data_IF_274603742310
#
_entry.id   IF_274603742310
#
_cell.length_a   1.000
_cell.length_b   1.000
_cell.length_c   1.000
_cell.angle_alpha   90.00
_cell.angle_beta   90.00
_cell.angle_gamma   90.00
#
_symmetry.space_group_name_H-M   'P 1'
#
loop_
_entity.id
_entity.type
_entity.pdbx_description
1 polymer ?
#
# COMPACT_ATOMS: atom_id res chain seq x y z
N UNK A 1 -23.09 11.24 12.45
CA UNK A 1 -24.48 11.10 10.97
C UNK A 1 -23.35 11.60 9.59
N UNK A 2 -22.33 12.36 9.61
CA UNK A 2 -21.57 11.87 8.43
C UNK A 2 -20.91 11.16 8.18
N UNK A 3 -20.61 10.25 9.17
CA UNK A 3 -19.72 8.86 7.86
C UNK A 3 -20.71 7.97 7.50
N UNK A 4 -22.14 7.92 7.53
CA UNK A 4 -23.05 7.56 6.91
C UNK A 4 -23.06 7.78 5.33
N UNK A 5 -22.67 8.55 5.26
CA UNK A 5 -22.60 9.44 3.52
C UNK A 5 -21.40 9.02 2.60
N UNK A 6 -20.21 8.27 3.26
CA UNK A 6 -19.04 8.06 2.48
C UNK A 6 -18.86 6.65 2.14
N UNK A 7 -19.66 5.88 2.68
CA UNK A 7 -19.58 4.49 2.86
C UNK A 7 -20.81 3.69 2.34
N UNK A 8 -21.12 3.12 1.31
CA UNK A 8 -22.61 3.24 0.69
C UNK A 8 -23.03 2.08 1.50
N UNK A 9 -24.44 1.30 1.28
CA UNK A 9 -25.08 0.67 1.78
C UNK A 9 -24.71 -1.09 2.16
N UNK A 10 -24.19 -1.33 3.62
CA UNK A 10 -23.67 -2.36 3.51
C UNK A 10 -25.14 -3.37 3.69
N UNK A 11 -25.07 -4.24 2.09
CA UNK A 11 -25.65 -5.24 1.77
C UNK A 11 -25.29 -6.62 2.40
N UNK A 12 -26.23 -7.32 2.91
CA UNK A 12 -25.56 -9.25 3.37
C UNK A 12 -26.41 -9.67 2.40
N UNK A 13 -25.51 -10.31 1.72
CA UNK A 13 -25.76 -11.18 0.91
C UNK A 13 -25.62 -12.70 1.36
N UNK A 14 -26.91 -13.49 1.01
CA UNK A 14 -26.38 -15.08 0.66
C UNK A 14 -25.70 -15.48 -0.40
N UNK A 15 -24.63 -16.66 -0.11
CA UNK A 15 -23.99 -17.34 -1.35
C UNK A 15 -25.04 -18.38 -1.18
N UNK A 16 -24.06 -19.15 -2.37
CA UNK A 16 -25.01 -20.77 -2.45
C UNK A 16 -24.96 -21.55 -1.07
N UNK A 17 -24.38 -21.60 -0.30
CA UNK A 17 -24.12 -22.17 0.62
C UNK A 17 -24.41 -21.59 1.69
N UNK A 18 -25.55 -20.73 1.83
CA UNK A 18 -25.86 -20.14 2.67
C UNK A 18 -25.17 -19.50 4.23
N UNK A 19 -24.12 -19.10 3.73
CA UNK A 19 -23.51 -18.07 4.64
C UNK A 19 -23.62 -16.81 4.00
N UNK A 20 -23.74 -16.23 5.18
CA UNK A 20 -23.96 -14.43 5.15
C UNK A 20 -22.71 -13.62 4.86
N UNK A 21 -22.39 -13.32 3.54
CA UNK A 21 -21.47 -12.37 3.59
C UNK A 21 -21.66 -10.95 3.43
N UNK A 22 -21.14 -10.30 4.20
CA UNK A 22 -21.21 -8.75 4.03
C UNK A 22 -21.13 -8.05 2.60
N UNK A 23 -21.36 -7.28 1.56
CA UNK A 23 -21.07 -6.57 0.86
C UNK A 23 -21.10 -5.14 1.26
N UNK A 24 -20.24 -4.15 0.80
CA UNK A 24 -19.75 -3.20 0.49
C UNK A 24 -20.16 -2.31 -0.41
N UNK A 25 -21.48 -1.65 -0.99
CA UNK A 25 -21.60 -1.09 -2.21
C UNK A 25 -21.97 0.36 -1.90
N UNK A 26 -20.63 0.82 -3.37
CA UNK A 26 -20.22 2.74 -3.35
C UNK A 26 -21.75 3.02 -4.18
N UNK A 27 -22.23 3.88 -3.99
CA UNK A 27 -22.59 4.57 -4.76
C UNK A 27 -21.64 5.40 -5.75
N UNK A 28 -20.71 6.39 -5.46
CA UNK A 28 -19.51 6.61 -6.11
C UNK A 28 -18.73 5.85 -6.75
N UNK A 29 -18.10 5.96 -7.74
CA UNK A 29 -17.13 5.19 -8.28
C UNK A 29 -16.17 6.14 -9.15
N UNK A 30 -15.20 5.24 -9.32
CA UNK A 30 -13.99 6.19 -10.08
C UNK A 30 -13.14 7.45 -9.11
N UNK A 31 -12.80 8.40 -10.12
CA UNK A 31 -12.76 9.48 -9.37
C UNK A 31 -13.22 10.20 -8.23
N UNK A 32 -14.46 9.93 -8.50
CA UNK A 32 -14.99 10.83 -7.61
C UNK A 32 -15.19 9.96 -6.17
N UNK A 33 -15.55 8.93 -6.10
CA UNK A 33 -15.13 7.75 -5.13
C UNK A 33 -13.78 8.26 -4.34
N UNK A 34 -12.57 8.37 -4.76
CA UNK A 34 -11.66 8.67 -4.77
C UNK A 34 -11.09 10.13 -4.01
N UNK A 35 -11.92 10.84 -4.89
CA UNK A 35 -11.76 12.58 -3.79
C UNK A 35 -12.46 12.85 -2.74
N UNK A 36 -13.61 12.18 -2.62
CA UNK A 36 -14.11 12.04 -1.24
C UNK A 36 -13.75 10.85 0.01
N UNK A 37 -13.05 9.76 -0.37
CA UNK A 37 -12.75 8.75 0.12
C UNK A 37 -11.10 8.97 0.81
N UNK A 38 -10.43 9.55 0.13
CA UNK A 38 -8.84 9.81 0.07
C UNK A 38 -8.82 10.52 1.77
N UNK A 39 -9.52 11.50 2.15
CA UNK A 39 -9.40 11.89 3.22
C UNK A 39 -9.64 11.11 4.63
N UNK A 40 -10.35 10.22 4.93
CA UNK A 40 -10.49 9.18 5.39
C UNK A 40 -9.84 8.08 5.72
N UNK A 41 -9.38 7.78 4.12
CA UNK A 41 -8.26 6.50 3.99
C UNK A 41 -7.54 6.31 5.07
N UNK A 42 -6.91 5.35 5.84
CA UNK A 42 -5.61 5.40 6.46
C UNK A 42 -4.29 5.11 5.85
N UNK A 43 -3.13 5.69 6.14
CA UNK A 43 -2.02 5.15 5.19
C UNK A 43 -1.88 3.26 5.42
N UNK A 44 -1.58 2.40 4.69
CA UNK A 44 -1.68 1.40 4.46
C UNK A 44 0.06 0.99 5.46
N UNK A 45 0.39 2.09 5.88
CA UNK A 45 2.01 1.55 6.10
C UNK A 45 1.48 1.63 7.99
N UNK A 46 1.73 0.21 8.34
CA UNK A 46 1.33 0.10 10.08
C UNK A 46 2.70 0.32 10.66
N UNK A 47 3.97 -0.34 10.24
CA UNK A 47 5.67 -0.13 10.81
C UNK A 47 6.64 0.03 10.02
N UNK A 48 7.54 0.45 10.06
CA UNK A 48 8.63 0.46 8.92
C UNK A 48 9.86 0.34 10.38
N UNK A 49 10.54 -1.01 9.50
CA UNK A 49 11.61 -1.61 9.97
C UNK A 49 12.56 -1.65 9.40
N UNK A 50 13.98 -1.09 10.06
CA UNK A 50 15.30 -1.06 9.28
C UNK A 50 15.92 -2.51 9.27
N UNK A 51 17.27 -2.82 8.48
CA UNK A 51 18.05 -3.13 8.91
C UNK A 51 19.03 -3.43 7.51
N UNK A 52 20.83 -4.11 8.15
CA UNK A 52 21.34 -3.92 7.29
C UNK A 52 21.89 -4.46 6.19
N UNK A 53 21.01 -6.02 6.28
CA UNK A 53 21.05 -7.32 5.64
C UNK A 53 19.70 -8.11 5.51
N UNK A 54 19.38 -8.83 4.60
CA UNK A 54 18.52 -9.50 4.78
C UNK A 54 18.26 -10.53 3.70
N UNK A 55 17.99 -11.91 3.89
CA UNK A 55 18.15 -12.92 3.34
C UNK A 55 16.90 -13.58 3.59
N UNK A 56 15.97 -12.93 2.26
CA UNK A 56 14.48 -13.80 1.52
C UNK A 56 14.85 -14.94 0.61
N UNK A 57 13.85 -15.61 0.73
CA UNK A 57 13.57 -16.99 -0.06
C UNK A 57 12.48 -16.51 -0.65
N UNK A 58 11.81 -15.46 -0.91
CA UNK A 58 10.92 -14.61 -2.14
C UNK A 58 10.96 -13.27 -2.46
N UNK A 59 10.09 -12.88 -3.15
CA UNK A 59 10.53 -11.97 -4.12
C UNK A 59 9.27 -10.73 -3.36
N UNK A 60 9.32 -9.69 -2.62
CA UNK A 60 8.66 -9.00 -2.31
C UNK A 60 8.36 -7.82 -2.94
N UNK A 61 7.11 -7.20 -2.76
CA UNK A 61 6.77 -5.72 -3.66
C UNK A 61 8.08 -4.58 -3.31
N UNK A 62 8.26 -3.79 -4.09
CA UNK A 62 9.01 -2.74 -3.80
C UNK A 62 8.02 -1.30 -3.67
N UNK A 63 8.23 -0.77 -2.42
CA UNK A 63 7.44 0.11 -1.88
C UNK A 63 8.30 1.51 -1.76
N UNK A 64 7.46 2.60 -1.15
CA UNK A 64 8.07 3.80 -0.87
C UNK A 64 8.84 4.58 -1.95
N UNK A 65 9.55 5.36 -1.43
CA UNK A 65 9.80 6.15 -2.91
C UNK A 65 10.69 5.67 -4.27
N UNK A 66 11.05 4.14 -3.89
CA UNK A 66 11.65 3.04 -4.67
C UNK A 66 10.29 3.14 -6.06
N UNK A 67 9.57 2.67 -5.34
CA UNK A 67 8.04 2.06 -6.02
C UNK A 67 7.48 3.66 -6.79
N UNK A 68 7.74 4.80 -5.81
CA UNK A 68 7.59 6.12 -6.42
C UNK A 68 8.26 6.79 -7.67
N UNK A 69 9.61 6.59 -7.61
CA UNK A 69 10.53 6.35 -8.43
C UNK A 69 10.41 5.53 -10.51
N UNK A 70 9.73 4.00 -10.12
CA UNK A 70 8.83 3.99 -11.26
C UNK A 70 8.05 4.27 -12.05
N UNK A 71 7.17 4.76 -11.24
CA UNK A 71 6.18 5.23 -12.01
C UNK A 71 6.27 6.98 -12.28
N UNK A 72 7.30 7.51 -12.05
CA UNK A 72 7.92 8.85 -11.95
C UNK A 72 9.13 8.97 -12.15
N UNK A 73 9.54 10.29 -12.75
CA UNK A 73 10.73 10.58 -12.65
C UNK A 73 12.09 10.46 -11.95
N UNK A 74 11.87 10.17 -10.67
CA UNK A 74 12.66 10.64 -9.54
C UNK A 74 13.64 9.62 -9.65
N UNK A 75 14.52 9.72 -8.93
CA UNK A 75 15.31 8.82 -8.77
C UNK A 75 15.46 7.79 -7.38
N UNK A 76 15.62 6.64 -7.78
CA UNK A 76 15.20 5.52 -6.20
C UNK A 76 16.41 6.33 -5.12
N UNK A 77 16.08 6.00 -4.08
CA UNK A 77 16.89 5.81 -2.55
C UNK A 77 17.81 4.68 -2.99
N UNK A 78 19.04 4.90 -1.89
CA UNK A 78 20.12 4.30 -1.66
C UNK A 78 19.32 2.89 -1.40
N UNK A 79 18.47 3.08 0.20
CA UNK A 79 17.94 1.73 1.00
C UNK A 79 17.02 1.27 0.01
N UNK A 80 17.23 -0.45 -0.29
CA UNK A 80 15.99 -1.04 -0.92
C UNK A 80 14.86 -1.23 0.06
N UNK A 81 13.52 -0.91 -0.44
CA UNK A 81 11.98 -0.93 0.54
C UNK A 81 11.45 -1.46 -0.57
N UNK A 82 10.79 -2.90 0.48
CA UNK A 82 10.21 -3.58 0.15
C UNK A 82 8.84 -3.73 1.11
N UNK A 83 7.44 -4.27 0.85
CA UNK A 83 6.86 -4.32 1.56
C UNK A 83 6.16 -5.76 1.72
N UNK A 84 6.19 -5.76 3.32
CA UNK A 84 5.15 -7.21 3.56
C UNK A 84 3.98 -7.07 4.61
N UNK A 85 3.18 -7.81 4.28
CA UNK A 85 2.10 -7.99 5.68
C UNK A 85 2.51 -8.27 6.80
N UNK A 86 1.19 -8.06 7.86
CA UNK A 86 2.11 -8.42 9.17
C UNK A 86 2.03 -10.21 9.23
N UNK A 87 1.88 -10.77 8.52
CA UNK A 87 1.81 -11.92 8.59
C UNK A 87 3.12 -12.32 7.90
N UNK A 88 3.35 -12.27 6.64
CA UNK A 88 4.68 -12.43 6.19
C UNK A 88 5.90 -12.02 7.34
N UNK A 89 5.79 -10.60 7.55
CA UNK A 89 6.72 -10.04 8.67
C UNK A 89 7.14 -10.82 9.71
N UNK A 90 5.91 -11.25 10.54
CA UNK A 90 6.26 -12.36 10.93
C UNK A 90 6.77 -13.48 10.79
N UNK A 91 6.71 -14.39 10.01
CA UNK A 91 7.36 -15.06 9.49
C UNK A 91 8.95 -14.97 9.27
N UNK A 92 9.09 -13.56 8.57
CA UNK A 92 10.69 -13.52 8.80
C UNK A 92 11.38 -13.17 9.65
N UNK A 93 10.66 -12.38 10.48
CA UNK A 93 11.18 -12.14 11.80
C UNK A 93 11.72 -13.63 12.69
N UNK A 94 10.51 -14.26 12.33
CA UNK A 94 10.79 -15.53 13.59
C UNK A 94 11.76 -16.60 12.47
N UNK A 95 11.97 -16.62 11.59
CA UNK A 95 13.42 -17.16 10.60
C UNK A 95 15.09 -16.52 11.04
N UNK A 96 14.73 -15.12 11.79
CA UNK A 96 15.92 -14.42 12.32
C UNK A 96 16.91 -14.28 11.17
N UNK A 97 16.54 -14.01 9.86
CA UNK A 97 16.84 -13.79 8.73
C UNK A 97 17.61 -12.49 8.24
N UNK A 98 17.51 -11.50 9.06
CA UNK A 98 17.66 -9.78 9.24
C UNK A 98 19.00 -9.80 10.13
N UNK A 99 19.81 -9.23 9.27
CA UNK A 99 21.27 -8.19 10.29
C UNK A 99 20.56 -7.01 11.14
N UNK A 100 20.93 -7.02 12.06
CA UNK A 100 20.68 -5.55 12.70
C UNK A 100 18.89 -4.81 12.61
N UNK A 101 18.27 -5.61 12.79
CA UNK A 101 17.21 -4.98 13.02
C UNK A 101 16.46 -3.99 13.75
N UNK A 102 15.99 -2.64 13.26
CA UNK A 102 15.72 -1.47 14.15
C UNK A 102 14.90 -0.62 13.69
N UNK A 103 14.73 0.47 14.73
CA UNK A 103 14.02 1.69 13.93
C UNK A 103 14.33 2.71 13.07
N UNK A 104 15.30 3.03 12.89
CA UNK A 104 16.31 3.87 13.02
C UNK A 104 17.17 4.31 11.54
N UNK A 105 17.70 3.12 10.82
CA UNK A 105 18.66 3.02 9.67
C UNK A 105 18.97 1.67 9.30
N UNK A 106 19.33 1.64 8.04
CA UNK A 106 19.85 0.19 7.64
C UNK A 106 19.50 0.37 6.05
N UNK A 107 20.48 -0.60 5.35
CA UNK A 107 20.43 -0.78 3.70
C UNK A 107 19.06 -1.65 3.17
N UNK A 108 18.47 -1.71 3.89
CA UNK A 108 17.18 -2.19 3.51
C UNK A 108 16.18 -1.53 5.08
N UNK A 109 14.80 -1.17 3.72
CA UNK A 109 13.43 -0.64 4.64
C UNK A 109 12.51 -1.43 4.43
N UNK A 110 12.19 -2.46 5.40
CA UNK A 110 10.58 -3.15 5.20
C UNK A 110 9.63 -2.27 6.05
N UNK A 111 8.46 -1.79 5.15
CA UNK A 111 6.98 -1.11 5.31
C UNK A 111 6.32 -2.52 5.71
N UNK A 112 5.79 -2.79 7.04
CA UNK A 112 4.40 -3.16 7.34
C UNK A 112 3.52 -3.11 6.72
N UNK A 113 2.53 -3.48 5.82
CA UNK A 113 1.43 -3.02 5.71
C UNK A 113 0.40 -3.60 6.60
N UNK A 114 -1.10 -3.11 6.48
CA UNK A 114 -2.25 -3.44 6.77
C UNK A 114 -3.10 -4.44 6.22
N UNK A 115 -2.65 -4.48 4.71
CA UNK A 115 -3.36 -5.41 3.96
C UNK A 115 -2.16 -5.55 2.60
N UNK A 116 -2.72 -6.50 2.27
CA UNK A 116 -1.71 -6.94 0.82
C UNK A 116 -2.12 -6.31 -0.31
N UNK A 117 -0.78 -6.12 -1.10
CA UNK A 117 -0.74 -5.18 -2.61
C UNK A 117 -2.16 -5.43 -4.06
N UNK A 118 -2.79 -4.84 -3.60
CA UNK A 118 -3.67 -4.98 -5.11
C UNK A 118 -3.27 -5.41 -5.92
N UNK A 119 -3.49 -6.49 -6.46
CA UNK A 119 -3.17 -6.90 -7.89
C UNK A 119 -3.73 -6.93 -8.95
N UNK A 120 -3.69 -6.85 -9.93
CA UNK A 120 -5.09 -7.62 -11.54
C UNK A 120 -4.30 -8.98 -11.45
N UNK A 121 -5.07 -9.99 -11.70
CA UNK A 121 -5.12 -11.37 -11.63
C UNK A 121 -3.98 -11.40 -12.89
N UNK A 122 -2.67 -11.94 -12.69
CA UNK A 122 -1.79 -12.48 -13.42
C UNK A 122 -0.18 -11.37 -13.52
N UNK A 123 -0.43 -10.18 -12.76
CA UNK A 123 0.75 -9.10 -12.44
C UNK A 123 1.60 -10.00 -11.36
N UNK A 124 3.07 -9.67 -11.56
CA UNK A 124 4.29 -10.14 -10.55
C UNK A 124 3.98 -9.51 -8.98
N UNK A 125 3.33 -8.70 -9.25
CA UNK A 125 3.38 -7.73 -8.13
C UNK A 125 4.76 -7.32 -7.52
N UNK A 126 5.51 -6.34 -8.33
CA UNK A 126 6.87 -6.42 -8.48
C UNK A 126 6.86 -5.04 -7.63
N UNK A 127 5.78 -4.17 -7.56
CA UNK A 127 5.47 -2.88 -7.17
C UNK A 127 4.24 -2.82 -6.59
N UNK A 128 4.13 -2.05 -5.30
CA UNK A 128 3.03 -1.57 -4.56
C UNK A 128 2.18 -1.33 -5.90
N UNK A 129 0.74 -1.14 -5.48
CA UNK A 129 -0.52 -0.49 -6.41
C UNK A 129 -0.13 1.08 -6.49
N UNK A 130 -0.75 2.23 -7.40
CA UNK A 130 -0.78 3.44 -7.15
C UNK A 130 -1.36 3.93 -6.18
N UNK A 131 -2.30 3.70 -5.88
CA UNK A 131 -3.23 4.33 -4.80
C UNK A 131 -2.84 3.96 -3.13
N UNK A 132 -2.41 2.62 -3.03
CA UNK A 132 -1.75 2.27 -2.04
C UNK A 132 -0.52 3.17 -1.57
N UNK A 133 0.29 3.67 -2.74
CA UNK A 133 1.79 4.04 -3.17
C UNK A 133 1.11 5.50 -2.26
N UNK A 134 0.54 6.00 -3.12
CA UNK A 134 0.06 7.69 -2.73
C UNK A 134 -0.44 8.05 -1.53
N UNK A 135 -1.27 6.97 -1.21
CA UNK A 135 -1.54 6.65 0.61
C UNK A 135 -0.60 6.68 1.22
N UNK A 136 0.86 5.14 1.30
CA UNK A 136 1.65 5.82 1.83
C UNK A 136 2.53 6.39 1.90
N UNK A 137 2.36 7.39 1.12
CA UNK A 137 3.64 8.61 0.99
C UNK A 137 3.28 10.34 1.18
N UNK A 138 1.86 10.07 2.09
CA UNK A 138 1.02 10.60 1.83
C UNK A 138 1.47 11.97 3.14
N UNK A 139 1.99 11.71 4.18
CA UNK A 139 2.70 12.29 5.46
C UNK A 139 4.28 12.39 4.97
N UNK A 140 4.84 12.02 3.86
CA UNK A 140 6.03 13.04 3.40
C UNK A 140 6.46 14.07 3.11
N UNK A 141 7.14 14.68 3.70
CA UNK A 141 7.24 16.07 3.95
C UNK A 141 8.24 16.41 2.51
N UNK A 142 8.87 15.89 1.74
CA UNK A 142 9.07 16.11 0.22
C UNK A 142 8.29 16.89 -0.76
N UNK A 143 8.27 18.06 -1.28
CA UNK A 143 7.89 18.95 -2.49
C UNK A 143 8.36 18.16 -3.75
N UNK A 144 9.11 17.34 -3.60
CA UNK A 144 9.03 16.41 -5.22
C UNK A 144 8.53 15.25 -4.64
N UNK A 145 8.54 14.85 -3.83
CA UNK A 145 7.56 13.63 -3.69
C UNK A 145 5.72 14.08 -3.88
N UNK A 146 5.31 15.13 -2.97
CA UNK A 146 4.38 15.69 -2.97
C UNK A 146 3.64 16.08 -4.63
N UNK A 147 4.78 16.19 -5.42
CA UNK A 147 4.28 16.55 -6.76
C UNK A 147 4.12 15.35 -7.85
N UNK A 148 4.88 14.51 -7.46
CA UNK A 148 5.08 13.06 -8.66
C UNK A 148 3.56 11.91 -8.00
N UNK A 149 3.23 12.34 -6.80
CA UNK A 149 2.22 11.82 -5.97
C UNK A 149 0.62 12.16 -6.90
N UNK A 150 0.63 13.89 -6.80
CA UNK A 150 -0.48 14.82 -7.63
C UNK A 150 -0.23 14.05 -9.31
N UNK A 151 0.63 14.06 -9.48
CA UNK A 151 0.95 13.79 -11.43
C UNK A 151 0.19 11.86 -10.98
N UNK A 152 0.85 11.53 -10.28
CA UNK A 152 -0.11 9.92 -10.57
C UNK A 152 -1.11 9.60 -9.92
N UNK A 153 -1.93 10.48 -9.65
CA UNK A 153 -3.14 10.50 -9.54
C UNK A 153 -4.06 11.26 -10.59
N UNK A 154 -3.34 12.22 -11.23
CA UNK A 154 -3.78 13.00 -12.62
C UNK A 154 -3.58 12.15 -13.67
N UNK A 155 -2.65 11.36 -13.71
CA UNK A 155 -2.96 10.69 -14.58
C UNK A 155 -3.44 8.88 -14.63
N UNK A 156 -3.50 8.76 -13.07
CA UNK A 156 -5.02 7.11 -13.02
C UNK A 156 -5.79 7.48 -13.82
N UNK A 157 -6.24 6.05 -14.81
CA UNK A 157 -6.88 5.78 -15.28
C UNK A 157 -7.76 5.20 -14.93
N UNK A 158 -8.94 5.89 -14.70
CA UNK A 158 -10.23 5.44 -13.59
C UNK A 158 -11.19 4.79 -14.19
N UNK A 159 -11.54 4.23 -13.41
CA UNK A 159 -12.67 2.95 -14.27
C UNK A 159 -14.33 3.54 -13.79
N UNK A 160 -15.39 3.58 -14.95
CA UNK A 160 -16.67 4.48 -14.29
C UNK A 160 -17.44 3.16 -13.95
#
# INVERSE_FOLDING_TARGET
EMQRSLVGSEMCIRDRNGQRSKVVHFELKGKELWDKAQNVLLSPVENRIFCDDIRLDAEYPVCGINALAHYSMLNRDREEMIMMTSKEYRAVKSADVMENPNIYDGNYIIEVWKYPVVSKIGDKNQWVDRLSLVLSLREDNDPRVEKEVERIISEQKWKD
#
